data_IF_895294490553
#
_entry.id   IF_895294490553
#
_cell.length_a   1.000
_cell.length_b   1.000
_cell.length_c   1.000
_cell.angle_alpha   90.00
_cell.angle_beta   90.00
_cell.angle_gamma   90.00
#
_symmetry.space_group_name_H-M   'P 1'
#
loop_
_entity.id
_entity.type
_entity.pdbx_description
1 polymer ?
#
# COMPACT_ATOMS: atom_id res chain seq x y z
N UNK A 1 -10.49 17.20 -23.55
CA UNK A 1 -10.71 16.89 -22.10
C UNK A 1 -10.12 16.34 -21.92
N UNK A 2 -8.73 17.27 -20.95
CA UNK A 2 -7.92 16.93 -19.78
C UNK A 2 -7.80 16.04 -18.98
N UNK A 3 -7.45 14.86 -19.24
CA UNK A 3 -7.50 13.67 -18.39
C UNK A 3 -6.86 13.98 -17.37
N UNK A 4 -7.62 14.17 -15.94
CA UNK A 4 -6.98 14.19 -14.94
C UNK A 4 -6.07 13.27 -14.56
N UNK A 5 -4.62 13.92 -14.49
CA UNK A 5 -3.31 12.94 -13.90
C UNK A 5 -3.83 12.18 -12.93
N UNK A 6 -4.69 11.92 -11.81
CA UNK A 6 -4.80 11.22 -10.86
C UNK A 6 -5.84 10.12 -11.38
N UNK A 7 -6.78 10.60 -12.61
CA UNK A 7 -7.45 9.29 -12.71
C UNK A 7 -6.76 8.34 -14.15
N UNK A 8 -5.70 9.08 -14.65
CA UNK A 8 -4.69 7.92 -15.33
C UNK A 8 -4.01 7.24 -14.80
N UNK A 9 -3.52 7.30 -13.31
CA UNK A 9 -2.74 6.92 -12.12
C UNK A 9 -3.33 6.00 -11.69
N UNK A 10 -4.43 6.12 -11.26
CA UNK A 10 -5.53 4.88 -10.83
C UNK A 10 -6.03 4.00 -11.57
N UNK A 11 -6.04 4.02 -12.93
CA UNK A 11 -6.74 3.19 -13.71
C UNK A 11 -5.35 2.48 -14.49
N UNK A 12 -3.98 2.87 -14.13
CA UNK A 12 -2.97 1.89 -14.64
C UNK A 12 -2.40 0.99 -13.40
N UNK A 13 -2.66 1.24 -12.32
CA UNK A 13 -2.42 0.72 -11.13
C UNK A 13 -3.00 0.27 -10.04
N UNK A 14 -4.37 -0.44 -10.92
CA UNK A 14 -5.73 -0.99 -9.86
C UNK A 14 -5.11 -1.96 -8.78
N UNK A 15 -6.05 -1.91 -7.63
CA UNK A 15 -5.30 -3.18 -6.68
C UNK A 15 -5.86 -4.40 -7.04
N UNK A 16 -5.04 -5.21 -7.03
CA UNK A 16 -4.96 -6.94 -7.56
C UNK A 16 -3.86 -7.31 -6.27
N UNK A 17 -4.41 -8.85 -5.97
CA UNK A 17 -3.63 -9.73 -4.87
C UNK A 17 -1.88 -9.58 -5.10
N UNK A 18 -1.98 -9.43 -6.36
CA UNK A 18 -0.16 -9.44 -6.51
C UNK A 18 0.78 -8.04 -6.48
N UNK A 19 0.10 -7.16 -6.59
CA UNK A 19 0.37 -5.54 -6.54
C UNK A 19 -0.13 -4.77 -5.21
N UNK A 20 -0.58 -5.54 -4.12
CA UNK A 20 -1.58 -4.64 -2.97
C UNK A 20 -0.18 -3.82 -2.34
N UNK A 21 1.29 -4.15 -1.92
CA UNK A 21 1.75 -3.27 -1.90
C UNK A 21 2.25 -1.75 -2.00
N UNK A 22 2.30 -1.94 -3.57
CA UNK A 22 2.23 -0.47 -4.51
C UNK A 22 1.12 0.18 -4.68
N UNK A 23 -0.38 -0.65 -4.89
CA UNK A 23 -1.58 -0.14 -4.59
C UNK A 23 -2.14 1.19 -2.91
N UNK A 24 -1.11 -0.08 -2.28
CA UNK A 24 -1.23 0.24 -0.71
C UNK A 24 -0.46 1.85 -0.56
N UNK A 25 0.48 2.06 -1.44
CA UNK A 25 1.19 2.95 -1.26
C UNK A 25 0.66 4.32 -2.05
N UNK A 26 0.21 4.28 -2.98
CA UNK A 26 -0.33 4.72 -3.98
C UNK A 26 -2.08 5.65 -3.34
N UNK A 27 -2.34 4.50 -1.97
CA UNK A 27 -3.52 4.81 -1.89
C UNK A 27 -3.52 6.12 -0.70
N UNK A 28 -2.40 5.89 -0.01
CA UNK A 28 -1.91 6.92 1.23
C UNK A 28 -1.51 8.05 0.56
N UNK A 29 -0.74 8.20 -0.60
CA UNK A 29 -0.13 9.10 -1.19
C UNK A 29 -1.31 9.95 -1.96
N UNK A 30 -2.03 9.37 -2.73
CA UNK A 30 -3.72 10.34 -3.21
C UNK A 30 -4.62 11.17 -1.79
N UNK A 31 -5.16 10.63 -1.09
CA UNK A 31 -5.56 11.64 0.42
C UNK A 31 -4.81 11.73 1.23
N UNK A 32 -3.45 12.04 1.42
CA UNK A 32 -2.77 13.21 1.98
C UNK A 32 -1.93 14.55 1.33
N UNK A 33 -1.86 14.20 -0.41
CA UNK A 33 -1.96 15.16 -1.29
C UNK A 33 -3.10 15.93 -1.26
N UNK A 34 -4.31 15.57 -1.59
CA UNK A 34 -5.59 16.70 -0.98
C UNK A 34 -5.83 16.55 -0.04
N UNK A 35 -5.20 16.42 1.16
CA UNK A 35 -5.59 17.03 2.57
C UNK A 35 -6.57 16.42 2.94
N UNK A 36 -7.04 14.67 2.58
CA UNK A 36 -8.58 14.18 2.97
C UNK A 36 -8.50 13.08 4.04
N UNK A 37 -6.62 12.62 4.24
CA UNK A 37 -6.37 11.73 4.68
C UNK A 37 -6.93 11.49 6.49
N UNK A 38 -7.25 12.97 6.84
CA UNK A 38 -7.70 12.83 8.34
C UNK A 38 -9.11 11.86 8.46
N UNK A 39 -10.46 12.19 7.95
CA UNK A 39 -11.23 11.09 7.84
C UNK A 39 -10.82 9.96 7.84
N UNK A 40 -9.34 8.95 7.66
CA UNK A 40 -9.31 7.40 8.17
C UNK A 40 -9.01 7.65 9.22
N UNK A 41 -9.17 8.60 10.03
CA UNK A 41 -8.08 8.64 11.61
C UNK A 41 -9.36 9.20 12.65
N UNK A 42 -10.32 9.70 12.29
CA UNK A 42 -11.46 10.91 12.80
C UNK A 42 -12.55 10.16 12.75
N UNK A 43 -13.36 9.77 13.39
CA UNK A 43 -14.66 9.50 13.54
C UNK A 43 -15.47 10.77 12.79
N UNK A 44 -16.75 10.06 12.62
CA UNK A 44 -17.77 10.73 12.15
C UNK A 44 -18.64 11.97 13.16
N UNK A 45 -18.38 13.13 13.16
CA UNK A 45 -19.01 13.64 14.09
C UNK A 45 -20.69 13.75 14.23
N UNK A 46 -21.22 13.84 15.49
CA UNK A 46 -22.65 13.37 15.52
C UNK A 46 -23.74 14.14 14.56
N UNK A 47 -24.75 13.45 13.99
CA UNK A 47 -25.68 14.05 13.08
C UNK A 47 -25.99 15.49 14.03
N UNK A 48 -26.31 16.29 12.52
CA UNK A 48 -26.98 17.28 13.17
C UNK A 48 -28.34 17.30 14.00
N UNK A 49 -28.54 17.51 14.97
CA UNK A 49 -29.66 18.04 15.72
C UNK A 49 -29.95 19.01 16.10
N UNK A 50 -31.57 20.08 16.87
CA UNK A 50 -31.99 20.90 16.90
C UNK A 50 -30.96 21.99 17.68
N UNK A 51 -30.27 21.38 18.40
CA UNK A 51 -29.15 22.05 19.62
C UNK A 51 -27.62 22.20 18.91
N UNK A 52 -27.70 21.76 17.74
CA UNK A 52 -26.39 21.77 16.88
C UNK A 52 -26.01 23.24 16.64
N UNK A 53 -24.80 23.86 16.77
CA UNK A 53 -24.10 24.43 16.16
C UNK A 53 -23.85 24.79 14.90
N UNK A 54 -23.89 26.05 14.57
CA UNK A 54 -23.27 26.35 13.10
C UNK A 54 -22.07 25.59 12.85
N UNK A 55 -21.39 25.49 13.55
CA UNK A 55 -19.63 25.02 13.54
C UNK A 55 -19.68 23.56 13.79
N UNK A 56 -20.68 23.20 14.47
CA UNK A 56 -20.46 21.86 14.09
C UNK A 56 -21.29 20.76 13.11
N UNK A 57 -22.48 21.83 12.22
CA UNK A 57 -23.14 21.62 11.03
C UNK A 57 -21.94 21.88 10.08
N UNK A 58 -20.88 22.86 9.94
CA UNK A 58 -19.67 23.16 9.43
C UNK A 58 -18.78 21.99 9.25
N UNK A 59 -18.38 21.51 10.41
CA UNK A 59 -17.70 19.94 10.86
C UNK A 59 -18.08 18.89 10.01
N UNK A 60 -19.46 18.55 10.23
CA UNK A 60 -20.20 17.12 9.92
C UNK A 60 -19.81 17.19 8.44
N UNK A 61 -20.42 18.48 7.92
CA UNK A 61 -20.43 18.83 6.42
C UNK A 61 -18.99 18.52 5.79
N UNK A 62 -17.59 18.94 5.95
CA UNK A 62 -16.36 19.03 5.42
C UNK A 62 -15.80 17.48 6.12
N UNK A 63 -16.53 16.50 7.25
CA UNK A 63 -16.74 15.63 6.89
C UNK A 63 -17.14 14.75 6.05
N UNK A 64 -18.11 14.73 5.83
CA UNK A 64 -18.95 14.01 5.21
C UNK A 64 -18.33 13.84 3.73
N UNK A 65 -17.90 14.85 2.96
CA UNK A 65 -17.18 15.80 1.60
C UNK A 65 -16.04 15.02 1.52
N UNK A 66 -15.39 15.38 2.78
CA UNK A 66 -13.92 14.08 2.78
C UNK A 66 -14.09 12.44 2.69
N UNK A 67 -14.82 12.49 3.29
CA UNK A 67 -15.14 10.83 3.45
C UNK A 67 -15.49 10.25 1.97
N UNK A 68 -16.70 11.18 1.69
CA UNK A 68 -16.91 10.43 -0.04
C UNK A 68 -15.44 10.88 -0.92
N UNK A 69 -14.98 11.60 -0.76
CA UNK A 69 -13.65 11.96 -1.74
C UNK A 69 -12.84 10.77 -1.65
N UNK A 70 -12.40 10.40 -0.34
CA UNK A 70 -11.87 9.09 -0.25
C UNK A 70 -11.83 7.71 -0.13
N UNK A 71 -13.83 8.01 -0.71
CA UNK A 71 -14.34 6.39 -0.68
C UNK A 71 -13.96 5.82 -2.22
N UNK A 72 -14.38 7.11 -3.13
CA UNK A 72 -14.47 7.43 -4.01
C UNK A 72 -13.00 7.01 -4.87
N UNK A 73 -11.79 7.30 -4.72
CA UNK A 73 -10.30 7.14 -4.47
C UNK A 73 -9.70 5.65 -4.32
N UNK A 74 -10.52 5.37 -3.04
CA UNK A 74 -10.08 3.82 -3.02
C UNK A 74 -10.84 3.05 -3.97
N UNK A 75 -11.99 3.02 -4.04
CA UNK A 75 -13.39 2.45 -5.60
C UNK A 75 -12.36 2.90 -6.90
N UNK A 76 -11.96 3.99 -6.91
CA UNK A 76 -11.68 3.68 -8.06
C UNK A 76 -10.00 2.84 -8.45
N UNK A 77 -9.39 2.89 -7.59
CA UNK A 77 -8.24 1.92 -7.57
C UNK A 77 -8.53 0.63 -6.96
N UNK A 78 -9.68 -0.02 -6.82
CA UNK A 78 -9.90 -1.43 -6.84
C UNK A 78 -10.21 -1.83 -8.52
N UNK A 79 -10.00 -3.33 -8.27
CA UNK A 79 -10.88 -3.92 -9.53
C UNK A 79 -12.42 -4.56 -9.59
N UNK A 80 -12.95 -4.68 -10.28
CA UNK A 80 -14.27 -4.69 -10.73
C UNK A 80 -14.89 -5.82 -9.25
N UNK A 81 -14.24 -6.49 -9.03
CA UNK A 81 -14.75 -7.48 -7.97
C UNK A 81 -14.37 -7.11 -6.52
N UNK A 82 -13.63 -6.03 -5.99
CA UNK A 82 -13.30 -5.72 -5.04
C UNK A 82 -14.20 -4.12 -5.04
N UNK A 83 -14.92 -3.71 -6.21
CA UNK A 83 -15.52 -2.39 -6.13
C UNK A 83 -17.11 -2.85 -5.36
N UNK A 84 -17.16 -4.14 -6.33
CA UNK A 84 -18.81 -4.90 -5.72
C UNK A 84 -18.62 -4.89 -4.07
N UNK A 85 -17.66 -6.21 -4.00
CA UNK A 85 -17.92 -6.32 -2.84
C UNK A 85 -17.22 -4.58 -1.51
N UNK A 86 -17.25 -4.05 -1.69
CA UNK A 86 -16.65 -2.08 -0.89
C UNK A 86 -18.07 -1.42 -1.39
N UNK A 87 -18.37 -1.30 -2.25
CA UNK A 87 -20.05 -0.42 -2.73
C UNK A 87 -20.31 -0.17 -1.42
N UNK A 88 -21.05 -0.60 -0.62
CA UNK A 88 -22.01 -0.48 0.47
C UNK A 88 -21.28 0.16 2.02
N UNK A 89 -20.07 0.17 2.15
CA UNK A 89 -19.18 0.09 3.29
C UNK A 89 -19.29 1.73 2.81
N UNK A 90 -20.47 2.51 4.27
CA UNK A 90 -20.35 3.73 4.62
C UNK A 90 -19.14 4.89 4.66
N UNK A 91 -18.41 4.64 5.23
CA UNK A 91 -17.20 5.26 5.74
C UNK A 91 -15.55 4.77 4.60
N UNK A 92 -15.02 5.87 4.38
CA UNK A 92 -13.57 5.27 3.81
C UNK A 92 -12.54 4.46 4.99
N UNK A 93 -12.89 5.03 6.28
CA UNK A 93 -12.36 3.87 7.44
C UNK A 93 -12.25 2.73 7.59
N UNK A 94 -13.82 2.52 6.93
CA UNK A 94 -13.94 1.09 7.49
C UNK A 94 -13.73 0.27 6.12
N UNK A 95 -13.83 0.89 4.95
CA UNK A 95 -13.19 0.82 3.77
C UNK A 95 -11.67 0.30 3.68
N UNK A 96 -10.94 1.27 4.13
CA UNK A 96 -9.25 0.83 4.03
C UNK A 96 -9.03 -0.29 5.37
N UNK A 97 -9.77 -0.44 6.44
CA UNK A 97 -9.83 -1.51 7.55
C UNK A 97 -9.59 -2.83 6.82
N UNK A 98 -10.52 -2.99 5.83
CA UNK A 98 -11.49 -4.13 5.40
C UNK A 98 -10.40 -4.60 4.06
N UNK A 99 -9.64 -3.66 3.59
CA UNK A 99 -8.75 -3.75 2.60
C UNK A 99 -7.38 -4.16 3.86
N UNK A 100 -7.31 -3.92 4.64
CA UNK A 100 -5.89 -4.13 5.39
C UNK A 100 -5.87 -5.70 5.96
N UNK A 101 -6.94 -5.87 6.53
CA UNK A 101 -7.64 -6.81 6.79
C UNK A 101 -7.20 -7.79 5.55
N UNK A 102 -8.32 -7.93 4.85
CA UNK A 102 -8.00 -9.05 3.07
C UNK A 102 -6.61 -9.09 3.04
N UNK A 103 -5.86 -8.18 2.91
CA UNK A 103 -4.50 -8.22 2.38
C UNK A 103 -3.26 -8.46 3.64
N UNK A 104 -3.49 -8.48 4.43
CA UNK A 104 -3.04 -8.03 5.73
C UNK A 104 -2.31 -10.22 5.55
N UNK A 105 -2.73 -11.01 5.70
CA UNK A 105 -2.36 -12.22 6.02
C UNK A 105 -1.29 -12.47 4.46
N UNK A 106 -1.86 -11.75 3.17
CA UNK A 106 -1.30 -12.18 2.21
C UNK A 106 0.33 -11.38 2.07
N UNK A 107 0.41 -10.20 2.72
CA UNK A 107 1.59 -8.91 3.13
C UNK A 107 2.88 -9.92 3.56
N UNK A 108 2.07 -10.86 4.71
CA UNK A 108 2.75 -12.30 5.76
C UNK A 108 3.44 -13.52 4.58
N UNK A 109 2.56 -13.83 3.99
CA UNK A 109 2.79 -14.72 2.58
C UNK A 109 3.65 -14.27 1.40
N UNK A 110 3.72 -13.27 1.14
CA UNK A 110 4.64 -12.29 0.06
C UNK A 110 5.98 -11.77 1.03
N UNK A 111 5.91 -11.41 1.86
CA UNK A 111 7.53 -11.22 2.30
C UNK A 111 8.12 -12.43 3.20
N UNK A 112 7.34 -13.57 3.53
CA UNK A 112 8.16 -15.12 4.01
C UNK A 112 8.75 -15.61 2.26
N UNK A 113 8.13 -15.15 1.25
CA UNK A 113 8.33 -15.43 -0.09
C UNK A 113 9.59 -15.04 -0.36
N UNK A 114 9.56 -13.20 -0.55
CA UNK A 114 10.59 -12.87 -0.61
C UNK A 114 11.82 -12.79 0.17
N UNK A 115 11.69 -13.30 1.58
CA UNK A 115 12.90 -13.82 2.41
C UNK A 115 13.62 -14.83 1.67
N UNK A 116 13.09 -15.85 1.59
CA UNK A 116 13.29 -17.68 0.93
C UNK A 116 13.94 -17.43 -0.83
N UNK A 117 13.22 -15.99 -1.26
CA UNK A 117 14.22 -16.34 -2.70
C UNK A 117 15.29 -15.43 -2.43
N UNK A 118 15.06 -14.58 -1.52
CA UNK A 118 16.79 -13.55 -1.06
C UNK A 118 17.68 -15.05 -0.23
N UNK A 119 17.50 -15.58 0.19
CA UNK A 119 18.06 -16.67 1.11
C UNK A 119 18.69 -17.99 -0.05
N UNK A 120 17.88 -17.87 -0.82
CA UNK A 120 18.37 -19.47 -2.10
C UNK A 120 18.83 -18.32 -3.18
N UNK A 121 19.05 -17.12 -2.96
CA UNK A 121 19.72 -16.57 -3.89
C UNK A 121 21.32 -16.93 -3.91
N UNK A 122 21.77 -17.99 -5.09
CA UNK A 122 23.05 -18.05 -5.10
C UNK A 122 23.89 -17.30 -6.56
N UNK A 123 25.07 -17.21 -6.48
CA UNK A 123 26.03 -16.29 -7.65
C UNK A 123 25.97 -17.69 -8.44
N UNK A 124 25.27 -17.88 -9.84
CA UNK A 124 26.06 -18.93 -10.39
C UNK A 124 27.35 -18.47 -11.07
N UNK A 125 28.10 -19.20 -11.58
CA UNK A 125 29.41 -19.24 -12.41
C UNK A 125 29.07 -18.76 -13.34
N UNK A 126 29.86 -17.79 -13.56
CA UNK A 126 29.93 -16.56 -15.07
C UNK A 126 29.17 -15.44 -14.74
N UNK A 127 28.09 -15.53 -13.92
CA UNK A 127 27.63 -14.22 -13.90
C UNK A 127 28.62 -12.79 -13.09
N UNK A 128 27.75 -11.61 -13.50
CA UNK A 128 28.60 -10.81 -13.64
C UNK A 128 28.14 -10.32 -11.56
N UNK A 129 29.35 -9.77 -11.27
CA UNK A 129 28.91 -9.56 -9.76
C UNK A 129 28.10 -8.28 -9.72
N UNK A 130 28.33 -7.31 -10.76
CA UNK A 130 27.26 -6.19 -10.50
C UNK A 130 26.01 -6.95 -11.07
N UNK A 131 25.44 -7.63 -11.78
CA UNK A 131 24.22 -8.28 -12.49
C UNK A 131 23.59 -8.91 -10.87
N UNK A 132 24.74 -9.48 -10.23
CA UNK A 132 24.29 -10.70 -9.03
C UNK A 132 23.77 -9.12 -8.25
N UNK A 133 25.05 -8.05 -7.35
CA UNK A 133 24.45 -7.05 -6.79
C UNK A 133 23.33 -6.52 -6.99
N UNK A 134 22.69 -6.09 -8.15
CA UNK A 134 21.22 -5.70 -8.39
C UNK A 134 20.30 -6.53 -7.72
N UNK A 135 20.42 -7.86 -8.30
CA UNK A 135 19.69 -8.87 -8.27
C UNK A 135 18.86 -8.86 -6.11
N UNK A 136 20.76 -8.45 -5.52
CA UNK A 136 20.38 -9.01 -4.35
C UNK A 136 19.70 -7.61 -3.68
N UNK A 137 20.19 -6.37 -3.96
CA UNK A 137 19.31 -5.04 -3.72
C UNK A 137 17.79 -4.63 -4.12
N UNK A 138 17.41 -5.98 -5.37
CA UNK A 138 16.14 -6.05 -5.60
C UNK A 138 14.75 -7.07 -4.54
N UNK A 139 15.79 -7.78 -3.70
CA UNK A 139 15.22 -8.02 -2.67
C UNK A 139 15.42 -7.88 -1.40
N UNK A 140 15.85 -6.98 -1.20
CA UNK A 140 16.31 -6.38 0.08
C UNK A 140 15.22 -5.11 -0.10
N UNK A 141 15.13 -4.40 -1.02
CA UNK A 141 13.94 -3.48 -1.20
C UNK A 141 12.77 -3.99 -1.23
N UNK A 142 12.51 -4.96 -1.68
CA UNK A 142 11.30 -5.74 -1.95
C UNK A 142 10.86 -5.98 -0.41
N UNK A 143 11.87 -6.66 0.68
CA UNK A 143 11.28 -7.31 1.81
C UNK A 143 11.22 -5.97 2.52
N UNK A 144 11.98 -4.67 2.47
CA UNK A 144 11.84 -3.55 3.17
C UNK A 144 10.57 -2.88 2.97
N UNK A 145 10.34 -2.63 1.57
CA UNK A 145 8.52 -2.13 1.26
C UNK A 145 7.58 -3.14 2.12
N UNK A 146 7.78 -4.46 2.00
CA UNK A 146 7.16 -5.72 3.13
C UNK A 146 7.35 -5.23 4.61
N UNK A 147 7.91 -4.52 5.05
CA UNK A 147 7.58 -3.51 6.32
C UNK A 147 8.93 -4.67 6.96
N UNK A 148 9.66 -5.44 6.81
CA UNK A 148 10.65 -5.86 7.37
C UNK A 148 12.32 -4.94 7.13
N UNK A 149 12.60 -4.65 8.59
CA UNK A 149 13.94 -4.12 8.48
C UNK A 149 14.87 -5.15 8.84
N UNK A 150 15.61 -5.50 7.68
CA UNK A 150 17.24 -5.76 7.76
C UNK A 150 18.56 -5.14 8.29
N UNK A 151 19.26 -5.86 9.56
CA UNK A 151 19.99 -4.99 9.91
C UNK A 151 21.62 -5.60 8.84
N UNK A 152 21.45 -3.74 8.62
CA UNK A 152 22.84 -4.21 7.64
C UNK A 152 23.92 -5.16 7.46
N UNK A 153 24.37 -5.10 8.58
CA UNK A 153 25.58 -6.29 9.04
C UNK A 153 25.34 -7.43 8.58
N UNK A 154 23.82 -8.11 9.23
CA UNK A 154 23.54 -8.90 8.47
C UNK A 154 23.47 -9.54 7.03
N UNK A 155 22.89 -8.55 6.68
CA UNK A 155 22.92 -8.07 5.08
C UNK A 155 24.09 -8.66 3.99
N UNK A 156 25.82 -7.97 4.71
CA UNK A 156 26.90 -8.42 4.42
C UNK A 156 27.21 -9.61 4.20
N UNK A 157 27.11 -10.61 6.17
CA UNK A 157 27.40 -11.62 5.89
C UNK A 157 27.09 -12.57 5.37
N UNK A 158 25.49 -12.69 4.93
CA UNK A 158 24.41 -13.22 4.06
C UNK A 158 24.89 -13.10 2.00
N UNK A 159 24.89 -11.88 2.37
CA UNK A 159 26.00 -11.58 0.30
C UNK A 159 27.65 -12.11 0.71
N UNK A 160 28.16 -12.90 1.51
CA UNK A 160 29.09 -13.20 1.32
C UNK A 160 28.61 -14.62 1.31
N UNK A 161 28.17 -15.07 1.69
CA UNK A 161 27.99 -16.46 1.83
C UNK A 161 27.03 -17.34 0.77
N UNK A 162 26.55 -16.41 -0.33
CA UNK A 162 25.85 -16.35 -1.57
C UNK A 162 26.73 -16.40 -2.50
N UNK A 163 28.12 -15.58 -2.37
CA UNK A 163 29.62 -15.79 -3.43
C UNK A 163 30.14 -17.06 -3.57
N UNK A 164 30.93 -17.57 -4.68
CA UNK A 164 30.82 -18.72 -5.02
C UNK A 164 32.18 -19.19 -4.50
N UNK A 165 32.37 -19.90 -3.87
CA UNK A 165 33.60 -20.10 -2.84
C UNK A 165 34.30 -20.41 -3.62
N UNK A 166 35.60 -20.06 -3.92
CA UNK A 166 36.82 -20.01 -4.68
C UNK A 166 37.45 -20.87 -4.12
N UNK A 167 37.71 -22.01 -5.45
CA UNK A 167 38.68 -23.51 -4.55
C UNK A 167 39.90 -23.27 -5.23
#
# INVERSE_FOLDING_TARGET
MSLNPLSIFLSSNKLENENYVDSKRNLDIIPTVNKHKWVLTTPCPPLSNDDSTQEDNDALAAWLRSNEIVRCYILASMNNMLKEQHRDIETAADMFYNLLEMFGGQRRQTRLQAVRQFMNCHMKARTPVRDFMILIISYMNKIEILGYEIDGKNVIDMILETLPRIS
#
